data_IF_465285695613
#
_entry.id   IF_465285695613
#
_cell.length_a   1.000
_cell.length_b   1.000
_cell.length_c   1.000
_cell.angle_alpha   90.00
_cell.angle_beta   90.00
_cell.angle_gamma   90.00
#
_symmetry.space_group_name_H-M   'P 1'
#
loop_
_entity.id
_entity.type
_entity.pdbx_description
1 polymer ?
#
# COMPACT_ATOMS: atom_id res chain seq x y z
N UNK A 1 17.58 28.33 13.90
CA UNK A 1 18.29 27.79 12.65
C UNK A 1 17.66 26.69 12.13
N UNK A 2 16.94 26.29 11.27
CA UNK A 2 16.10 24.82 10.47
C UNK A 2 17.63 24.06 10.25
N UNK A 3 18.02 22.73 10.91
CA UNK A 3 18.79 21.96 10.52
C UNK A 3 18.21 21.11 8.92
N UNK A 4 19.01 21.71 7.68
CA UNK A 4 18.13 20.99 6.64
C UNK A 4 19.15 19.65 6.47
N UNK A 5 18.22 18.46 6.90
CA UNK A 5 18.72 16.99 6.73
C UNK A 5 18.74 17.06 5.14
N UNK A 6 20.31 16.40 4.65
CA UNK A 6 20.34 16.42 3.49
C UNK A 6 19.47 15.98 2.89
N UNK A 7 18.73 15.57 1.50
CA UNK A 7 17.99 14.37 0.70
C UNK A 7 18.65 13.05 1.10
N UNK A 8 17.81 12.39 1.09
CA UNK A 8 18.76 10.74 0.95
C UNK A 8 19.13 10.27 -0.46
N UNK A 9 20.72 10.26 -0.68
CA UNK A 9 21.07 9.65 -2.06
C UNK A 9 20.75 8.01 -2.01
N UNK A 10 20.54 7.62 -3.65
CA UNK A 10 20.52 6.46 -4.05
C UNK A 10 21.82 6.07 -4.67
N UNK A 11 22.20 5.12 -4.29
CA UNK A 11 23.50 4.33 -4.67
C UNK A 11 23.39 2.77 -5.00
N UNK A 12 24.02 2.35 -6.37
CA UNK A 12 24.22 3.19 -7.41
C UNK A 12 23.12 3.97 -8.02
N UNK A 13 23.30 4.71 -8.61
CA UNK A 13 22.15 5.76 -9.68
C UNK A 13 21.13 4.29 -10.33
N UNK A 14 20.20 4.47 -10.52
CA UNK A 14 19.36 3.30 -11.09
C UNK A 14 19.25 3.89 -12.34
N UNK A 15 19.48 2.56 -13.33
CA UNK A 15 19.04 2.69 -14.81
C UNK A 15 18.05 3.25 -15.03
N UNK A 16 18.07 3.59 -16.36
CA UNK A 16 16.46 4.45 -16.84
C UNK A 16 15.65 3.23 -17.35
N UNK A 17 15.67 2.10 -17.64
CA UNK A 17 14.61 0.87 -17.37
C UNK A 17 14.16 0.42 -15.97
N UNK A 18 14.62 0.90 -15.18
CA UNK A 18 14.79 0.53 -13.72
C UNK A 18 13.84 1.74 -12.95
N UNK A 19 14.03 2.97 -13.24
CA UNK A 19 13.49 4.29 -13.26
C UNK A 19 11.79 4.04 -13.64
N UNK A 20 11.89 3.82 -14.88
CA UNK A 20 10.65 3.24 -16.06
C UNK A 20 9.73 2.38 -15.08
N UNK A 21 10.04 1.47 -14.86
CA UNK A 21 9.67 0.15 -14.02
C UNK A 21 9.09 0.55 -12.93
N UNK A 22 9.75 1.94 -12.14
CA UNK A 22 9.16 2.31 -11.06
C UNK A 22 8.56 3.31 -10.72
N UNK A 23 8.53 4.04 -11.59
CA UNK A 23 7.24 5.24 -12.03
C UNK A 23 6.02 4.77 -12.56
N UNK A 24 6.06 3.08 -13.63
CA UNK A 24 5.06 2.66 -13.97
C UNK A 24 4.48 1.96 -12.58
N UNK A 25 4.97 1.17 -11.78
CA UNK A 25 4.39 0.85 -10.55
C UNK A 25 3.75 2.01 -9.70
N UNK A 26 4.53 2.64 -9.13
CA UNK A 26 3.46 4.21 -8.55
C UNK A 26 2.49 4.49 -9.63
N UNK A 27 2.47 5.06 -10.92
CA UNK A 27 1.37 4.82 -11.73
C UNK A 27 0.18 3.93 -11.54
N UNK A 28 0.53 3.03 -11.85
CA UNK A 28 -0.27 1.99 -11.69
C UNK A 28 -1.07 1.89 -10.30
N UNK A 29 0.06 1.86 -8.78
CA UNK A 29 -0.99 1.31 -7.56
C UNK A 29 -1.22 2.74 -6.41
N UNK A 30 -0.76 3.81 -7.24
CA UNK A 30 -1.31 5.45 -7.03
C UNK A 30 -3.01 5.31 -7.14
N UNK A 31 -4.06 5.23 -6.20
CA UNK A 31 -5.23 5.33 -6.33
C UNK A 31 -5.26 6.88 -6.72
N UNK A 32 -6.54 6.69 -7.56
CA UNK A 32 -6.82 8.10 -8.50
C UNK A 32 -8.26 8.69 -7.76
N UNK A 33 -8.41 10.04 -7.31
CA UNK A 33 -8.90 10.95 -6.57
C UNK A 33 -10.41 10.34 -7.71
N UNK A 34 -11.48 9.93 -7.29
CA UNK A 34 -12.48 9.83 -8.27
C UNK A 34 -13.12 8.55 -8.11
N UNK A 35 -13.70 7.87 -7.04
CA UNK A 35 -14.47 6.86 -7.17
C UNK A 35 -14.01 5.90 -8.00
N UNK A 36 -14.32 4.26 -7.01
CA UNK A 36 -14.35 2.81 -7.83
C UNK A 36 -15.29 3.03 -8.45
N UNK A 37 -14.80 2.88 -10.10
CA UNK A 37 -15.88 2.76 -11.14
C UNK A 37 -17.00 1.22 -10.29
N UNK A 38 -18.25 1.50 -10.70
CA UNK A 38 -19.37 0.96 -9.43
C UNK A 38 -19.56 -1.00 -10.74
N UNK A 39 -18.74 -0.71 -11.61
CA UNK A 39 -18.58 -1.92 -12.70
C UNK A 39 -17.31 -2.24 -12.53
N UNK A 40 -16.69 -1.69 -11.80
CA UNK A 40 -15.17 -3.05 -11.06
C UNK A 40 -15.68 -3.90 -10.26
N UNK A 41 -15.51 -4.83 -10.62
CA UNK A 41 -16.04 -5.80 -9.21
C UNK A 41 -14.48 -6.05 -8.45
N UNK A 42 -14.89 -5.46 -7.45
CA UNK A 42 -13.12 -5.31 -6.47
C UNK A 42 -12.76 -6.25 -5.94
N UNK A 43 -11.31 -6.47 -6.91
CA UNK A 43 -10.44 -7.72 -6.85
C UNK A 43 -10.42 -8.81 -5.79
N UNK A 44 -10.86 -9.76 -5.79
CA UNK A 44 -10.69 -10.42 -4.15
C UNK A 44 -9.60 -10.99 -3.84
N UNK A 45 -8.30 -10.54 -4.33
CA UNK A 45 -7.48 -10.03 -4.21
C UNK A 45 -6.80 -8.96 -3.03
N UNK A 46 -6.74 -9.35 -1.79
CA UNK A 46 -7.00 -8.66 -0.88
C UNK A 46 -5.33 -8.91 -0.87
N UNK A 47 -4.45 -7.95 -0.56
CA UNK A 47 -2.85 -7.33 -0.33
C UNK A 47 -2.90 -8.28 1.45
N UNK A 48 -2.08 -9.40 1.32
CA UNK A 48 -1.60 -10.10 2.42
C UNK A 48 -0.85 -8.93 3.62
N UNK A 49 -1.54 -7.80 3.70
CA UNK A 49 -0.96 -6.98 4.92
C UNK A 49 -0.78 -7.52 5.80
N UNK A 50 -0.98 -8.87 6.02
CA UNK A 50 -0.76 -10.21 7.61
C UNK A 50 0.33 -10.71 7.90
N UNK A 51 1.07 -10.46 7.20
CA UNK A 51 2.66 -11.08 7.80
C UNK A 51 3.36 -10.03 8.60
N UNK A 52 2.79 -8.71 8.96
CA UNK A 52 2.94 -8.33 10.31
C UNK A 52 1.84 -7.77 11.27
N UNK A 53 1.17 -8.09 10.43
CA UNK A 53 -0.07 -7.02 11.98
C UNK A 53 -1.12 -8.52 12.35
N UNK A 54 -0.77 -8.53 13.51
CA UNK A 54 -1.77 -9.31 14.26
C UNK A 54 -3.12 -9.88 14.38
N UNK A 55 -3.59 -10.74 13.88
CA UNK A 55 -5.01 -11.14 13.37
C UNK A 55 -5.97 -10.35 14.61
N UNK A 56 -6.88 -9.12 14.31
CA UNK A 56 -8.03 -9.08 15.50
C UNK A 56 -9.27 -9.28 14.76
N UNK A 57 -9.45 -10.74 15.72
CA UNK A 57 -10.81 -11.12 15.66
C UNK A 57 -11.47 -11.40 16.91
N UNK A 58 -10.33 -11.35 18.03
CA UNK A 58 -10.49 -12.25 19.32
C UNK A 58 -11.20 -11.05 20.27
N UNK A 59 -12.39 -10.28 19.75
CA UNK A 59 -13.30 -9.25 19.78
C UNK A 59 -14.92 -9.34 20.08
N UNK A 60 -15.30 -10.95 19.97
CA UNK A 60 -16.21 -11.39 20.12
C UNK A 60 -16.78 -12.40 21.13
N UNK A 61 -16.60 -12.53 22.04
CA UNK A 61 -17.39 -12.66 23.13
C UNK A 61 -18.56 -12.17 23.49
N UNK A 62 -19.87 -12.86 22.08
CA UNK A 62 -21.20 -12.44 22.59
C UNK A 62 -21.59 -13.38 23.89
N UNK A 63 -21.82 -12.39 24.90
CA UNK A 63 -22.98 -13.22 26.10
C UNK A 63 -23.93 -13.65 25.60
N UNK A 64 -24.41 -15.10 25.62
CA UNK A 64 -25.78 -15.45 25.42
C UNK A 64 -25.97 -15.89 23.91
N UNK A 65 -26.29 -17.00 23.76
CA UNK A 65 -26.92 -18.14 22.84
C UNK A 65 -26.88 -19.19 22.53
N UNK A 66 -27.71 -20.02 23.19
CA UNK A 66 -28.43 -21.03 24.03
C UNK A 66 -27.47 -21.92 24.51
#
# INVERSE_FOLDING_TARGET
MPSISPAPSISPAPADDEVAAIVAAIVVATPRYGGVDPRTTPARWRFSGRWWTKPAPMRRRRPWGN
#
